data_IF_165791904239
#
_entry.id   IF_165791904239
#
_cell.length_a   1.000
_cell.length_b   1.000
_cell.length_c   1.000
_cell.angle_alpha   90.00
_cell.angle_beta   90.00
_cell.angle_gamma   90.00
#
_symmetry.space_group_name_H-M   'P 1'
#
loop_
_entity.id
_entity.type
_entity.pdbx_description
1 polymer ?
#
# COMPACT_ATOMS: atom_id res chain seq x y z
N UNK A 1 -17.50 7.51 11.38
CA UNK A 1 -17.00 6.86 11.62
C UNK A 1 -16.22 6.08 10.28
N UNK A 2 -14.80 6.32 10.46
CA UNK A 2 -14.38 5.62 9.66
C UNK A 2 -14.22 4.47 9.47
N UNK A 3 -13.66 3.26 8.35
CA UNK A 3 -13.33 2.15 8.39
C UNK A 3 -12.93 2.01 7.54
N UNK A 4 -11.51 1.47 7.34
CA UNK A 4 -10.75 1.16 6.11
C UNK A 4 -11.51 -0.03 5.36
N UNK A 5 -11.55 0.43 4.28
CA UNK A 5 -12.27 -0.97 3.49
C UNK A 5 -11.25 -1.96 3.04
N UNK A 6 -9.93 -1.51 2.78
CA UNK A 6 -9.01 -2.45 1.98
C UNK A 6 -7.77 -2.56 2.88
N UNK A 7 -7.68 -3.49 3.36
CA UNK A 7 -6.27 -3.65 3.94
C UNK A 7 -4.95 -3.89 2.94
N UNK A 8 -4.06 -3.17 2.78
CA UNK A 8 -2.80 -3.35 2.21
C UNK A 8 -1.43 -3.78 2.77
N UNK A 9 -0.80 -4.55 2.52
CA UNK A 9 0.63 -4.98 2.90
C UNK A 9 1.35 -4.74 1.48
N UNK A 10 2.18 -3.89 2.04
CA UNK A 10 3.77 -3.39 0.89
C UNK A 10 5.03 -4.06 1.40
N UNK A 11 5.46 -4.95 0.63
CA UNK A 11 6.79 -6.29 0.82
C UNK A 11 7.78 -5.05 -0.20
N UNK A 12 8.98 -3.91 0.49
CA UNK A 12 9.17 -2.98 -0.09
C UNK A 12 10.71 -3.95 -0.17
N UNK A 13 11.04 -4.48 -1.41
CA UNK A 13 12.73 -4.82 -1.42
C UNK A 13 13.17 -3.47 -2.50
N UNK A 14 14.37 -3.68 -2.54
CA UNK A 14 15.76 -2.84 -3.39
C UNK A 14 15.02 -2.38 -4.90
N UNK A 15 14.42 -3.66 -5.55
CA UNK A 15 14.26 -4.11 -6.78
C UNK A 15 12.67 -4.55 -7.26
N UNK A 16 12.12 -4.48 -6.24
CA UNK A 16 10.74 -5.00 -6.27
C UNK A 16 9.88 -4.95 -5.43
N UNK A 17 8.44 -4.54 -5.66
CA UNK A 17 7.67 -4.02 -4.73
C UNK A 17 6.65 -5.24 -4.78
N UNK A 18 6.04 -5.83 -3.71
CA UNK A 18 4.74 -7.00 -4.21
C UNK A 18 3.52 -6.42 -3.17
N UNK A 19 2.25 -6.01 -3.59
CA UNK A 19 1.12 -5.55 -2.80
C UNK A 19 0.33 -6.82 -2.50
N UNK A 20 -0.03 -6.78 -1.47
CA UNK A 20 -0.59 -7.85 -0.91
C UNK A 20 -2.16 -6.53 -0.48
N UNK A 21 -3.49 -7.34 -0.62
CA UNK A 21 -4.80 -6.24 -0.42
C UNK A 21 -5.61 -7.17 -0.20
N UNK A 22 -6.71 -7.33 1.03
CA UNK A 22 -7.26 -7.84 1.09
C UNK A 22 -9.15 -6.58 1.07
N UNK A 23 -9.94 -7.11 1.14
CA UNK A 23 -11.49 -6.53 0.97
C UNK A 23 -11.89 -6.79 2.35
N UNK A 24 -12.22 -5.68 2.92
CA UNK A 24 -13.02 -6.46 4.65
C UNK A 24 -14.57 -6.52 4.34
N UNK A 25 -15.00 -6.10 3.26
CA UNK A 25 -16.16 -6.49 2.74
C UNK A 25 -16.71 -7.82 2.70
N UNK A 26 -15.72 -8.02 1.63
CA UNK A 26 -16.03 -9.42 0.67
C UNK A 26 -14.69 -10.69 1.59
N UNK A 27 -14.15 -10.25 1.88
CA UNK A 27 -12.79 -10.87 2.10
C UNK A 27 -11.98 -11.85 1.00
N UNK A 28 -12.12 -10.42 -0.20
CA UNK A 28 -11.48 -11.24 -1.31
C UNK A 28 -9.56 -10.66 -1.42
N UNK A 29 -8.72 -11.36 -1.58
CA UNK A 29 -7.55 -10.98 -1.26
C UNK A 29 -6.75 -10.88 -3.07
N UNK A 30 -5.83 -9.54 -2.80
CA UNK A 30 -5.17 -9.73 -3.94
C UNK A 30 -4.16 -9.66 -3.93
N UNK A 31 -3.04 -9.92 -4.35
CA UNK A 31 -1.51 -9.86 -4.73
C UNK A 31 -0.87 -9.44 -5.97
N UNK A 32 -0.34 -8.65 -6.11
CA UNK A 32 -0.02 -7.69 -7.37
C UNK A 32 1.18 -7.52 -6.76
N UNK A 33 2.37 -7.80 -8.30
CA UNK A 33 3.79 -7.26 -8.27
C UNK A 33 3.80 -5.73 -8.52
N UNK A 34 4.50 -5.03 -7.90
CA UNK A 34 4.06 -3.49 -8.48
C UNK A 34 5.39 -2.81 -8.90
N UNK A 35 5.48 -1.68 -10.13
CA UNK A 35 6.32 -1.05 -9.82
C UNK A 35 7.35 -0.42 -8.98
N UNK A 36 8.38 -0.21 -8.93
CA UNK A 36 9.05 0.59 -7.53
C UNK A 36 8.91 1.92 -7.42
N UNK A 37 8.45 2.48 -8.39
CA UNK A 37 7.92 3.88 -8.49
C UNK A 37 6.99 4.32 -7.71
N UNK A 38 7.09 5.15 -6.91
CA UNK A 38 5.75 5.79 -5.87
C UNK A 38 4.50 6.55 -6.45
N UNK A 39 4.42 6.88 -7.56
CA UNK A 39 3.22 7.06 -8.39
C UNK A 39 2.79 5.93 -8.88
N UNK A 40 3.63 5.06 -9.42
CA UNK A 40 3.09 3.56 -9.97
C UNK A 40 2.40 3.30 -8.86
N UNK A 41 2.90 2.73 -7.57
CA UNK A 41 2.22 1.99 -6.53
C UNK A 41 0.86 2.76 -6.19
N UNK A 42 1.50 4.24 -6.25
CA UNK A 42 0.11 5.07 -5.92
C UNK A 42 -1.44 4.74 -6.82
N UNK A 43 -0.95 4.58 -7.66
CA UNK A 43 -2.21 4.51 -8.70
C UNK A 43 -2.98 2.86 -8.41
N UNK A 44 -1.47 1.88 -8.41
CA UNK A 44 -2.36 0.77 -7.91
C UNK A 44 -3.29 1.05 -6.54
N UNK A 45 -2.87 1.41 -5.78
CA UNK A 45 -3.96 1.63 -4.32
C UNK A 45 -5.04 2.83 -4.51
N UNK A 46 -5.10 3.96 -5.96
CA UNK A 46 -6.13 4.06 -6.11
C UNK A 46 -6.88 3.52 -6.66
N UNK A 47 -6.56 1.91 -7.50
CA UNK A 47 -7.43 1.38 -8.10
C UNK A 47 -8.38 0.72 -7.21
N UNK A 48 -8.19 0.44 -6.00
CA UNK A 48 -8.58 -0.42 -4.95
C UNK A 48 -9.92 0.48 -3.97
N UNK A 49 -11.14 -0.64 -3.82
CA UNK A 49 -11.77 -0.27 -3.01
C UNK A 49 -11.75 0.90 -1.77
N UNK A 50 -11.81 1.85 -1.74
CA UNK A 50 -11.71 3.55 -0.71
C UNK A 50 -13.02 3.36 0.03
N UNK A 51 -12.18 3.35 1.96
CA UNK A 51 -10.99 3.93 2.05
C UNK A 51 -9.46 2.61 2.34
N UNK A 52 -8.33 3.58 1.83
CA UNK A 52 -7.52 2.05 1.71
C UNK A 52 -6.36 2.56 3.19
N UNK A 53 -5.94 1.33 3.90
CA UNK A 53 -5.22 1.46 5.03
C UNK A 53 -4.11 0.45 4.33
N UNK A 54 -2.53 1.35 4.66
CA UNK A 54 -1.63 0.30 3.85
C UNK A 54 -0.52 0.48 5.22
N UNK A 55 -0.19 -0.52 5.53
CA UNK A 55 1.18 -1.34 6.19
C UNK A 55 2.06 -2.02 5.25
N UNK A 56 3.44 -1.26 6.00
CA UNK A 56 4.14 -1.31 4.89
C UNK A 56 5.71 -1.99 6.07
N UNK A 57 6.49 -3.18 5.12
CA UNK A 57 7.46 -3.35 5.95
C UNK A 57 8.59 -2.85 4.58
N UNK A 58 9.71 -1.99 5.06
CA UNK A 58 10.80 -1.66 4.14
C UNK A 58 12.17 -1.36 4.63
N UNK A 59 12.95 -2.30 3.97
CA UNK A 59 14.44 -2.07 4.50
C UNK A 59 14.96 -0.79 4.39
N UNK A 60 16.07 -0.42 4.65
CA UNK A 60 16.46 1.01 4.92
C UNK A 60 16.23 1.92 3.70
N UNK A 61 15.78 1.60 2.42
CA UNK A 61 15.40 2.16 1.71
C UNK A 61 14.05 3.07 1.43
N UNK A 62 13.12 2.37 2.12
CA UNK A 62 11.45 2.14 2.15
C UNK A 62 10.88 3.73 2.52
N UNK A 63 11.57 5.05 3.45
CA UNK A 63 11.12 5.69 3.81
C UNK A 63 10.84 6.84 3.05
N UNK A 64 11.22 7.06 1.74
CA UNK A 64 10.53 7.57 0.68
C UNK A 64 9.52 7.68 0.13
N UNK A 65 8.93 6.11 -0.19
CA UNK A 65 7.42 5.80 -0.71
C UNK A 65 6.52 5.91 0.73
N UNK A 66 7.31 5.29 1.85
CA UNK A 66 6.33 6.48 2.96
C UNK A 66 5.69 7.50 3.31
N UNK A 67 7.21 8.19 2.89
CA UNK A 67 7.13 9.67 2.89
C UNK A 67 5.38 10.29 1.84
N UNK A 68 5.55 9.75 0.72
CA UNK A 68 4.63 10.07 -0.61
C UNK A 68 3.77 9.68 -0.15
N UNK A 69 2.95 8.64 0.22
CA UNK A 69 2.21 8.03 0.55
C UNK A 69 1.40 8.60 1.43
N UNK A 70 2.22 9.25 2.81
CA UNK A 70 1.26 10.30 3.73
C UNK A 70 0.95 11.80 3.45
N UNK A 71 1.79 12.24 2.22
CA UNK A 71 1.50 13.30 1.75
C UNK A 71 -0.14 12.95 1.28
N UNK A 72 -0.20 12.03 0.33
CA UNK A 72 -1.70 11.97 -0.37
C UNK A 72 -2.51 11.43 0.88
N UNK A 73 -2.19 11.63 2.06
CA UNK A 73 -3.37 11.30 2.72
C UNK A 73 -3.75 9.53 2.82
N UNK A 74 -2.69 8.90 3.25
CA UNK A 74 -3.26 7.73 3.27
C UNK A 74 -2.28 7.30 4.22
N UNK A 75 -2.95 6.39 5.00
CA UNK A 75 -2.57 5.74 6.83
C UNK A 75 -1.44 4.75 6.36
N UNK A 76 0.11 5.20 6.80
CA UNK A 76 1.01 3.99 6.13
C UNK A 76 1.89 4.09 7.08
N UNK A 77 1.59 3.31 8.59
CA UNK A 77 2.56 3.20 9.33
C UNK A 77 3.52 2.08 8.85
N UNK A 78 4.97 2.53 9.24
CA UNK A 78 6.27 1.92 8.20
C UNK A 78 6.09 0.85 10.13
N UNK A 79 6.51 -0.46 9.47
CA UNK A 79 6.71 -1.51 10.43
C UNK A 79 8.47 -1.77 10.45
#
# INVERSE_FOLDING_TARGET
MFRQRTFVGLDVHARSVVGHAMDEHTGEVWQQRLPTDPPGIWGWLESLPQPVKVTYEAGPTGYGLARFLRGRGIVCPVA
#
